data_IF_796445286299
#
_entry.id   IF_796445286299
#
_cell.length_a   1.000
_cell.length_b   1.000
_cell.length_c   1.000
_cell.angle_alpha   90.00
_cell.angle_beta   90.00
_cell.angle_gamma   90.00
#
_symmetry.space_group_name_H-M   'P 1'
#
loop_
_entity.id
_entity.type
_entity.pdbx_description
1 polymer ?
#
# COMPACT_ATOMS: atom_id res chain seq x y z
N UNK A 1 -14.39 7.70 7.60
CA UNK A 1 -12.84 7.12 6.76
C UNK A 1 -11.88 8.73 7.09
N UNK A 2 -11.24 8.23 7.93
CA UNK A 2 -10.15 9.60 7.83
C UNK A 2 -9.55 10.00 7.12
N UNK A 3 -9.24 11.44 6.98
CA UNK A 3 -8.33 12.38 6.03
C UNK A 3 -6.76 13.05 7.17
N UNK A 4 -6.07 12.70 6.99
CA UNK A 4 -5.11 13.63 7.44
C UNK A 4 -5.66 15.04 7.82
N UNK A 5 -5.47 15.86 9.35
CA UNK A 5 -5.31 16.80 9.86
C UNK A 5 -4.73 17.70 8.61
N UNK A 6 -5.59 18.80 7.97
CA UNK A 6 -5.22 19.70 7.92
C UNK A 6 -4.93 19.88 6.22
N UNK A 7 -4.74 18.62 5.36
CA UNK A 7 -4.25 18.65 3.90
C UNK A 7 -5.11 18.33 2.57
N UNK A 8 -5.91 18.40 1.92
CA UNK A 8 -6.14 18.11 0.29
C UNK A 8 -4.74 18.54 -0.20
N UNK A 9 -3.88 17.96 -0.13
CA UNK A 9 -2.24 17.25 -0.86
C UNK A 9 -2.92 18.37 -2.02
N UNK A 10 -1.68 19.95 -2.23
CA UNK A 10 -1.62 20.53 -3.12
C UNK A 10 -0.53 19.88 -4.17
N UNK A 11 -0.06 18.82 -4.15
CA UNK A 11 1.41 17.81 -4.03
C UNK A 11 0.55 16.97 -5.06
N UNK A 12 -0.70 16.39 -4.90
CA UNK A 12 -1.19 15.42 -5.78
C UNK A 12 -1.14 15.87 -7.29
N UNK A 13 -0.56 14.58 -8.03
CA UNK A 13 -0.01 15.15 -9.44
C UNK A 13 -1.48 14.27 -10.30
N UNK A 14 -1.38 12.37 -9.83
CA UNK A 14 -2.48 11.83 -10.23
C UNK A 14 -2.92 10.61 -9.09
N UNK A 15 -3.70 9.69 -9.04
CA UNK A 15 -4.13 8.64 -8.36
C UNK A 15 -4.90 7.54 -9.26
N UNK A 16 -4.87 6.82 -8.41
CA UNK A 16 -5.84 5.28 -8.84
C UNK A 16 -5.11 4.18 -9.43
N UNK A 17 -6.18 3.28 -9.82
CA UNK A 17 -4.94 1.77 -10.35
C UNK A 17 -6.56 2.09 -11.33
N UNK A 18 -5.31 0.92 -12.74
CA UNK A 18 -5.93 0.71 -14.12
C UNK A 18 -6.30 -1.28 -13.75
N UNK A 19 -7.10 -1.58 -14.48
CA UNK A 19 -7.52 -2.86 -14.39
C UNK A 19 -5.91 -3.94 -14.58
N UNK A 20 -5.09 -3.38 -15.23
CA UNK A 20 -3.64 -3.61 -15.44
C UNK A 20 -2.74 -3.91 -14.08
N UNK A 21 -2.78 -2.69 -13.78
CA UNK A 21 -2.20 -2.74 -12.32
C UNK A 21 -2.97 -3.70 -10.81
N UNK A 22 -4.02 -3.50 -11.02
CA UNK A 22 -4.90 -4.45 -10.23
C UNK A 22 -4.71 -5.83 -10.12
N UNK A 23 -4.89 -6.57 -11.41
CA UNK A 23 -4.19 -7.81 -12.19
C UNK A 23 -2.74 -7.84 -11.46
N UNK A 24 -1.28 -7.09 -12.10
CA UNK A 24 -0.38 -7.57 -11.17
C UNK A 24 0.06 -7.37 -10.40
N UNK A 25 -0.24 -6.27 -9.19
CA UNK A 25 -0.83 -6.84 -7.69
C UNK A 25 -0.88 -8.01 -7.30
N UNK A 26 -2.08 -8.01 -7.65
CA UNK A 26 -2.67 -9.76 -7.47
C UNK A 26 -2.42 -11.04 -7.40
N UNK A 27 -1.71 -10.81 -8.60
CA UNK A 27 -0.48 -12.12 -9.35
C UNK A 27 0.25 -11.85 -8.61
N UNK A 28 1.37 -11.18 -8.37
CA UNK A 28 2.78 -11.02 -7.65
C UNK A 28 2.26 -11.40 -6.07
N UNK A 29 1.31 -10.87 -5.58
CA UNK A 29 0.95 -11.44 -3.80
C UNK A 29 0.64 -12.90 -4.14
N UNK A 30 -0.38 -13.94 -5.08
CA UNK A 30 -0.62 -15.30 -4.74
C UNK A 30 0.91 -15.89 -5.26
N UNK A 31 1.41 -15.53 -6.40
CA UNK A 31 2.88 -15.80 -6.43
C UNK A 31 3.73 -16.22 -5.42
N UNK A 32 3.74 -15.12 -4.69
CA UNK A 32 4.64 -15.47 -3.69
C UNK A 32 4.06 -16.04 -2.78
N UNK A 33 2.98 -15.86 -2.19
CA UNK A 33 1.88 -16.97 -1.09
C UNK A 33 2.37 -18.43 -1.73
N UNK A 34 2.06 -18.66 -3.06
CA UNK A 34 1.74 -19.73 -3.73
C UNK A 34 3.56 -20.39 -3.53
N UNK A 35 4.35 -19.89 -3.71
CA UNK A 35 5.75 -20.05 -3.55
C UNK A 35 5.83 -20.33 -1.81
N UNK A 36 5.49 -19.57 -1.48
CA UNK A 36 5.74 -19.89 0.47
C UNK A 36 5.04 -21.44 0.66
N UNK A 37 3.84 -21.54 0.07
CA UNK A 37 2.82 -22.86 0.33
C UNK A 37 3.50 -24.27 0.11
N UNK A 38 3.99 -23.93 -1.12
CA UNK A 38 5.46 -25.17 -1.74
C UNK A 38 6.57 -24.84 -1.42
N UNK A 39 7.16 -23.88 -0.02
CA UNK A 39 8.44 -24.03 0.50
C UNK A 39 9.22 -23.47 -0.35
N UNK A 40 8.91 -22.68 -1.31
CA UNK A 40 9.94 -22.36 -2.41
C UNK A 40 10.54 -20.38 -2.22
N UNK A 41 9.79 -19.83 -1.56
CA UNK A 41 9.83 -18.89 -0.80
C UNK A 41 11.64 -18.90 0.65
N UNK A 42 12.55 -18.10 -0.20
CA UNK A 42 14.04 -18.32 0.40
C UNK A 42 13.38 -18.07 2.20
N UNK A 43 14.23 -19.18 3.10
CA UNK A 43 14.27 -18.57 4.77
C UNK A 43 12.68 -19.36 5.26
N UNK A 44 11.87 -19.57 4.63
CA UNK A 44 10.10 -19.94 5.30
C UNK A 44 9.93 -21.58 4.97
N UNK A 45 9.06 -21.71 5.65
CA UNK A 45 8.76 -23.22 5.80
C UNK A 45 7.53 -23.29 4.64
N UNK A 46 7.07 -24.42 4.23
CA UNK A 46 6.13 -24.55 3.69
C UNK A 46 4.84 -24.59 4.36
N UNK A 47 3.57 -24.07 3.94
CA UNK A 47 2.35 -23.57 4.58
C UNK A 47 1.36 -24.22 3.61
N UNK A 48 0.02 -25.04 5.16
CA UNK A 48 -0.47 -26.25 5.36
C UNK A 48 -1.53 -25.36 4.86
N UNK A 49 -2.33 -24.25 5.16
CA UNK A 49 -3.60 -23.24 5.14
C UNK A 49 -3.61 -22.16 4.31
N UNK A 50 -2.35 -21.78 3.79
CA UNK A 50 -2.04 -20.40 2.43
C UNK A 50 -3.90 -20.28 2.12
N UNK A 51 -4.05 -19.10 2.07
CA UNK A 51 -5.39 -18.77 1.45
C UNK A 51 -5.07 -18.09 0.00
N UNK A 52 -5.60 -18.18 -1.07
CA UNK A 52 -5.34 -17.54 -2.33
C UNK A 52 -6.54 -16.34 -2.40
N UNK A 53 -5.19 -14.74 -2.72
CA UNK A 53 -5.99 -13.40 -2.60
C UNK A 53 -7.11 -13.32 -3.67
N UNK A 54 -7.65 -12.46 -3.10
CA UNK A 54 -8.89 -11.84 -3.93
C UNK A 54 -9.02 -10.68 -4.08
N UNK A 55 -8.98 -9.75 -5.19
CA UNK A 55 -9.17 -8.75 -5.13
C UNK A 55 -10.59 -7.75 -4.22
N UNK A 56 -10.53 -6.68 -3.47
CA UNK A 56 -11.63 -5.72 -3.15
C UNK A 56 -11.23 -4.60 -3.48
N UNK A 57 -12.59 -4.22 -4.09
CA UNK A 57 -12.68 -2.58 -4.20
C UNK A 57 -12.71 -1.89 -3.52
N UNK A 58 -13.68 -2.27 -2.25
CA UNK A 58 -13.87 -1.47 -0.78
C UNK A 58 -12.52 -1.39 0.09
N UNK A 59 -11.45 -2.15 -0.12
CA UNK A 59 -10.23 -2.01 0.23
C UNK A 59 -9.53 -0.98 -0.35
N UNK A 60 -9.50 -1.13 -1.65
CA UNK A 60 -8.53 -0.19 -2.70
C UNK A 60 -9.28 1.05 -2.79
N UNK A 61 -10.96 1.39 -2.54
CA UNK A 61 -11.01 2.82 -2.04
C UNK A 61 -10.81 3.75 -1.22
N UNK A 62 -10.35 2.56 0.13
CA UNK A 62 -9.96 3.21 1.21
C UNK A 62 -8.44 3.16 1.13
N UNK A 63 -7.71 2.53 0.51
CA UNK A 63 -6.23 3.03 0.06
C UNK A 63 -6.43 4.39 -0.77
N UNK A 64 -6.87 4.22 -1.92
CA UNK A 64 -6.75 5.48 -2.56
C UNK A 64 -6.86 7.02 -1.85
N UNK A 65 -7.96 6.87 -0.73
CA UNK A 65 -8.45 7.86 0.05
C UNK A 65 -7.32 8.12 1.09
N UNK A 66 -6.66 7.69 0.95
CA UNK A 66 -5.18 7.40 1.95
C UNK A 66 -4.02 8.04 0.80
N UNK A 67 -3.94 7.17 0.45
CA UNK A 67 -2.85 7.62 -0.89
C UNK A 67 -2.90 9.29 -1.50
N UNK A 68 -3.75 9.53 -2.05
CA UNK A 68 -4.16 11.07 -2.04
C UNK A 68 -3.34 12.20 -1.30
N UNK A 69 -3.40 11.42 0.18
CA UNK A 69 -3.03 12.77 1.01
C UNK A 69 -1.32 12.78 0.94
N UNK A 70 -0.46 12.19 0.22
CA UNK A 70 1.00 12.29 -0.50
C UNK A 70 1.49 12.26 1.34
N UNK A 71 1.19 11.13 2.21
CA UNK A 71 1.93 11.04 3.26
C UNK A 71 3.03 9.71 3.49
N UNK A 72 4.11 9.71 4.16
CA UNK A 72 4.63 8.46 4.32
C UNK A 72 4.12 8.25 5.81
N UNK A 73 3.10 7.79 6.39
CA UNK A 73 2.54 7.18 7.39
C UNK A 73 1.42 6.26 7.02
N UNK A 74 1.10 5.44 7.97
CA UNK A 74 0.23 4.64 7.99
C UNK A 74 -1.48 4.89 8.14
N UNK A 75 -2.63 4.70 7.54
CA UNK A 75 -3.86 5.22 7.86
C UNK A 75 -4.44 4.79 9.13
N UNK A 76 -5.28 5.18 10.19
CA UNK A 76 -5.28 5.37 11.37
C UNK A 76 -7.16 4.53 10.96
N UNK A 77 -8.07 4.44 10.32
CA UNK A 77 -8.93 4.22 9.81
C UNK A 77 -9.43 3.84 8.74
N UNK A 78 -8.76 2.67 8.58
CA UNK A 78 -9.03 1.68 7.71
C UNK A 78 -9.57 0.43 8.15
N UNK A 79 -10.61 0.16 8.92
CA UNK A 79 -11.29 -0.69 8.97
C UNK A 79 -12.58 -0.51 8.25
N UNK A 80 -13.34 -1.70 7.82
CA UNK A 80 -14.43 -2.07 7.51
C UNK A 80 -15.39 -2.53 8.22
N UNK A 81 -16.80 -2.46 7.66
CA UNK A 81 -17.86 -3.17 8.89
C UNK A 81 -18.01 -4.74 8.87
N UNK A 82 -16.44 -5.17 7.78
CA UNK A 82 -16.91 -6.77 7.29
C UNK A 82 -15.33 -6.93 7.98
N UNK A 83 -14.34 -6.52 8.10
CA UNK A 83 -13.18 -7.26 8.98
C UNK A 83 -12.52 -5.37 9.63
N UNK A 84 -11.56 -5.87 10.49
CA UNK A 84 -10.36 -4.84 10.71
C UNK A 84 -9.46 -5.13 9.65
N UNK A 85 -8.67 -4.21 9.36
CA UNK A 85 -8.03 -4.01 8.01
C UNK A 85 -6.16 -3.87 8.42
N UNK A 86 -4.97 -4.33 7.86
CA UNK A 86 -4.00 -4.15 7.79
C UNK A 86 -3.81 -3.67 6.96
N UNK A 87 -2.75 -2.92 6.79
CA UNK A 87 -1.77 -1.91 5.66
C UNK A 87 -0.41 -1.72 5.51
N UNK A 88 0.06 -2.47 4.09
CA UNK A 88 1.67 -1.77 3.91
C UNK A 88 1.60 -0.68 2.97
N UNK A 89 2.39 0.05 2.97
CA UNK A 89 2.75 0.83 2.29
C UNK A 89 4.29 1.08 1.83
N UNK A 90 4.12 1.75 0.48
CA UNK A 90 5.59 1.56 0.11
C UNK A 90 5.40 3.30 -0.88
N UNK A 91 6.48 3.64 -0.51
CA UNK A 91 7.16 5.44 -1.25
C UNK A 91 8.54 5.44 -2.37
N UNK A 92 8.12 5.88 -3.51
CA UNK A 92 8.97 5.33 -4.45
C UNK A 92 9.41 6.47 -5.39
N UNK A 93 10.44 7.08 -5.48
CA UNK A 93 10.68 8.16 -7.10
C UNK A 93 10.41 7.65 -8.17
N UNK A 94 9.43 8.51 -9.10
CA UNK A 94 9.18 8.11 -10.20
C UNK A 94 10.63 8.65 -10.99
N UNK A 95 11.44 7.60 -11.81
CA UNK A 95 12.47 8.06 -12.64
C UNK A 95 12.16 7.51 -14.10
N UNK A 96 12.55 8.52 -15.18
CA UNK A 96 11.96 8.28 -16.44
C UNK A 96 12.73 7.09 -17.04
N UNK A 97 13.21 6.02 -16.38
CA UNK A 97 14.11 4.36 -17.02
C UNK A 97 13.31 3.31 -16.46
N UNK A 98 12.19 3.87 -15.07
CA UNK A 98 11.46 2.73 -14.54
C UNK A 98 10.45 2.47 -14.93
N UNK A 99 9.86 1.57 -15.30
CA UNK A 99 8.49 1.70 -15.79
C UNK A 99 7.17 0.90 -14.58
N UNK A 100 6.06 1.52 -15.00
CA UNK A 100 4.99 1.36 -13.80
C UNK A 100 5.18 -0.48 -13.39
N UNK A 101 5.63 -1.21 -14.24
CA UNK A 101 5.15 -2.72 -14.08
C UNK A 101 6.46 -2.77 -12.84
N UNK A 102 7.86 -2.50 -13.21
CA UNK A 102 8.38 -1.88 -12.45
C UNK A 102 8.43 -1.85 -10.96
N UNK A 103 7.82 -0.78 -10.50
CA UNK A 103 7.31 -0.04 -9.29
C UNK A 103 6.79 -0.68 -8.48
N UNK A 104 5.56 -1.46 -9.24
CA UNK A 104 4.54 -2.41 -8.55
C UNK A 104 5.59 -3.75 -8.01
N UNK A 105 6.20 -4.31 -9.14
CA UNK A 105 7.03 -5.54 -8.57
C UNK A 105 7.97 -5.38 -7.61
N UNK A 106 8.52 -4.28 -7.70
CA UNK A 106 9.56 -3.49 -6.63
C UNK A 106 9.20 -3.24 -4.82
N UNK A 107 7.41 -2.84 -5.23
CA UNK A 107 7.06 -2.44 -4.05
C UNK A 107 6.23 -4.26 -3.56
N UNK A 108 5.75 -4.62 -3.82
CA UNK A 108 5.41 -5.99 -3.83
C UNK A 108 6.72 -7.30 -3.51
N UNK A 109 7.55 -7.17 -4.01
CA UNK A 109 9.08 -8.10 -3.23
C UNK A 109 9.68 -7.46 -2.69
N UNK A 110 9.26 -5.73 -2.37
CA UNK A 110 10.36 -5.22 -0.89
C UNK A 110 9.52 -5.69 0.19
N UNK A 111 7.88 -5.97 0.15
CA UNK A 111 7.05 -6.38 1.25
C UNK A 111 7.60 -7.63 1.59
N UNK A 112 8.05 -8.43 0.43
CA UNK A 112 7.69 -10.00 0.59
C UNK A 112 9.69 -10.02 1.02
N UNK A 113 10.58 -9.33 1.08
CA UNK A 113 12.07 -9.67 1.34
C UNK A 113 12.36 -10.09 2.59
N UNK A 114 11.20 -9.69 3.38
CA UNK A 114 11.14 -9.90 4.94
C UNK A 114 11.42 -11.40 5.13
N UNK A 115 10.69 -12.20 4.49
CA UNK A 115 11.00 -13.55 4.14
C UNK A 115 12.05 -14.03 4.77
N UNK A 116 13.56 -13.43 3.83
CA UNK A 116 14.53 -13.96 4.40
C UNK A 116 15.14 -13.42 5.36
N UNK A 117 14.90 -12.48 6.12
CA UNK A 117 15.13 -12.31 7.60
C UNK A 117 14.46 -12.51 8.65
N UNK A 118 13.09 -13.07 8.43
CA UNK A 118 12.30 -13.60 9.72
C UNK A 118 12.74 -15.14 9.92
N UNK A 119 13.13 -15.03 10.67
CA UNK A 119 13.68 -16.90 11.16
C UNK A 119 12.19 -17.74 11.62
N UNK A 120 12.14 -18.89 10.86
CA UNK A 120 11.08 -20.16 10.78
C UNK A 120 10.30 -20.51 11.72
N UNK A 121 10.64 -19.81 13.06
CA UNK A 121 10.35 -20.41 14.43
C UNK A 121 9.47 -18.74 14.65
N UNK A 122 9.39 -17.84 13.68
CA UNK A 122 8.48 -16.68 14.66
C UNK A 122 7.16 -16.79 13.48
N UNK A 123 7.31 -17.65 12.24
CA UNK A 123 6.09 -17.66 11.74
C UNK A 123 4.68 -18.65 12.41
N UNK A 124 4.97 -19.21 13.49
CA UNK A 124 3.88 -20.11 14.26
C UNK A 124 3.69 -18.90 15.52
N UNK A 125 4.29 -17.84 15.98
CA UNK A 125 3.69 -16.86 16.49
C UNK A 125 4.33 -15.79 16.19
N UNK A 126 4.00 -14.93 15.27
CA UNK A 126 3.73 -13.34 15.07
C UNK A 126 4.06 -12.64 16.59
N UNK A 127 5.46 -12.14 16.76
CA UNK A 127 5.82 -10.77 17.49
C UNK A 127 5.52 -9.70 17.00
N UNK A 128 4.96 -8.71 17.20
CA UNK A 128 5.08 -7.21 16.62
C UNK A 128 6.25 -6.52 16.94
N UNK A 129 7.62 -6.54 16.08
CA UNK A 129 8.60 -5.80 15.84
C UNK A 129 8.53 -4.06 15.84
N UNK A 130 9.22 -3.54 16.85
CA UNK A 130 9.52 -2.68 16.53
C UNK A 130 10.39 -2.47 15.31
N UNK A 131 10.51 -1.54 14.39
CA UNK A 131 11.66 -1.68 12.75
C UNK A 131 12.83 -1.15 13.21
N UNK A 132 13.44 -0.98 15.00
CA UNK A 132 14.42 -0.93 15.19
C UNK A 132 15.24 -2.27 14.96
N UNK A 133 14.14 -3.74 15.41
CA UNK A 133 14.72 -4.92 15.37
C UNK A 133 15.63 -5.00 14.17
N UNK A 134 16.87 -6.29 13.82
CA UNK A 134 17.85 -6.66 13.17
C UNK A 134 16.71 -7.54 11.81
N UNK A 135 16.74 -6.70 10.31
CA UNK A 135 15.97 -7.16 9.70
C UNK A 135 14.74 -6.33 9.49
N UNK A 136 14.94 -4.99 10.19
CA UNK A 136 13.89 -3.87 9.87
C UNK A 136 12.37 -4.00 9.96
N UNK A 137 11.40 -2.89 9.37
CA UNK A 137 10.05 -3.10 9.18
C UNK A 137 9.98 -4.30 7.80
N UNK A 138 10.51 -4.80 7.61
CA UNK A 138 10.68 -5.88 6.48
C UNK A 138 9.53 -6.88 7.11
N UNK A 139 10.10 -7.63 8.37
CA UNK A 139 9.53 -8.70 8.70
C UNK A 139 7.98 -8.41 8.81
N UNK A 140 7.36 -7.01 9.35
CA UNK A 140 6.30 -6.20 9.68
C UNK A 140 5.22 -6.59 8.27
N UNK A 141 5.90 -6.14 7.40
CA UNK A 141 5.50 -6.29 5.62
C UNK A 141 5.05 -7.58 5.52
N UNK A 142 5.97 -8.56 5.16
CA UNK A 142 5.87 -10.06 5.21
C UNK A 142 4.91 -10.45 5.81
N UNK A 143 5.04 -10.69 6.81
CA UNK A 143 3.90 -10.99 7.83
C UNK A 143 2.42 -10.48 7.33
N UNK A 144 1.82 -9.32 7.01
CA UNK A 144 1.27 -8.64 6.64
C UNK A 144 0.93 -9.35 5.21
N UNK A 145 1.13 -9.80 4.49
CA UNK A 145 1.47 -10.00 2.84
C UNK A 145 1.33 -11.67 2.78
N UNK A 146 2.22 -12.57 3.26
CA UNK A 146 2.08 -13.82 4.01
C UNK A 146 0.96 -14.37 4.83
N UNK A 147 0.24 -13.11 5.07
CA UNK A 147 -0.58 -14.04 6.50
C UNK A 147 -1.63 -14.78 5.93
N UNK A 148 -2.48 -16.18 6.47
CA UNK A 148 -2.79 -17.12 5.52
C UNK A 148 -4.15 -17.32 5.73
N UNK A 149 -4.68 -16.50 6.79
CA UNK A 149 -6.09 -16.41 6.75
C UNK A 149 -6.47 -14.98 6.20
N UNK A 150 -5.53 -14.06 5.66
CA UNK A 150 -5.71 -12.72 4.66
C UNK A 150 -6.49 -13.25 3.57
N UNK A 151 -7.38 -12.76 2.95
CA UNK A 151 -7.89 -13.54 1.36
C UNK A 151 -8.43 -12.34 0.58
N UNK A 152 -8.70 -11.01 1.01
CA UNK A 152 -8.90 -10.29 0.26
C UNK A 152 -7.83 -8.95 0.58
N UNK A 153 -7.74 -8.22 -0.51
CA UNK A 153 -6.43 -7.15 -0.78
C UNK A 153 -7.09 -5.92 -1.92
N UNK A 154 -7.05 -5.14 -1.42
CA UNK A 154 -7.09 -3.79 -2.36
C UNK A 154 -6.42 -2.75 -2.16
N UNK A 155 -5.59 -2.07 -3.29
CA UNK A 155 -4.65 -1.15 -3.07
C UNK A 155 -5.27 -0.12 -4.40
N UNK A 156 -4.11 1.24 -3.94
CA UNK A 156 -3.88 2.59 -4.71
C UNK A 156 -2.98 2.64 -4.60
N UNK A 157 -2.60 3.59 -5.28
CA UNK A 157 -1.37 4.73 -5.88
C UNK A 157 -1.67 5.96 -6.14
N UNK A 158 -1.01 6.95 -5.68
CA UNK A 158 -0.81 8.39 -5.60
C UNK A 158 0.40 9.07 -6.09
N UNK A 159 0.41 9.61 -7.39
CA UNK A 159 1.66 10.06 -7.68
C UNK A 159 1.76 11.82 -7.04
N UNK A 160 2.87 11.64 -6.05
CA UNK A 160 2.85 13.33 -5.50
C UNK A 160 4.39 14.33 -5.63
N UNK A 161 3.91 15.35 -6.32
CA UNK A 161 4.77 16.33 -6.42
C UNK A 161 5.81 16.67 -5.02
N UNK A 162 6.73 16.61 -5.36
CA UNK A 162 7.73 16.82 -3.88
C UNK A 162 8.48 18.39 -3.64
N UNK A 163 7.71 19.14 -2.88
CA UNK A 163 8.69 20.46 -2.84
C UNK A 163 10.35 20.39 -2.27
N UNK A 164 10.98 20.40 -3.04
CA UNK A 164 12.37 20.68 -2.25
C UNK A 164 12.27 21.41 -1.11
N UNK A 165 12.47 20.79 -0.01
CA UNK A 165 12.46 21.67 1.50
C UNK A 165 13.61 22.65 1.28
N UNK A 166 13.46 23.98 1.51
CA UNK A 166 13.89 24.99 1.45
C UNK A 166 15.39 25.14 1.84
N UNK A 167 15.72 23.95 2.90
CA UNK A 167 17.46 23.67 3.35
C UNK A 167 18.08 23.82 2.28
N UNK A 168 17.75 22.76 1.08
CA UNK A 168 18.94 22.81 -0.12
C UNK A 168 19.42 24.23 -0.92
N UNK A 169 17.96 25.32 -0.77
CA UNK A 169 18.62 26.81 -1.34
C UNK A 169 19.32 27.29 -0.48
N UNK A 170 19.81 26.65 1.02
CA UNK A 170 20.42 27.24 2.65
C UNK A 170 21.42 27.13 2.22
N UNK A 171 21.94 26.05 1.51
CA UNK A 171 23.42 25.71 1.01
C UNK A 171 23.97 26.52 0.34
N UNK A 172 23.22 27.17 -0.57
CA UNK A 172 24.16 28.08 -1.72
C UNK A 172 24.47 29.52 -1.64
N UNK A 173 24.31 30.29 -0.12
CA UNK A 173 24.47 31.13 0.10
C UNK A 173 25.52 31.39 1.47
N UNK A 174 26.60 31.24 1.72
CA UNK A 174 27.71 31.33 2.22
C UNK A 174 29.08 30.84 1.88
N UNK A 175 29.45 31.68 1.10
CA UNK A 175 30.02 33.02 2.14
C UNK A 175 31.26 33.52 0.68
N UNK A 176 31.17 35.17 0.70
CA UNK A 176 32.54 35.96 0.56
C UNK A 176 31.42 37.14 1.66
N UNK A 177 32.48 37.91 2.21
CA UNK A 177 32.61 38.97 2.87
C UNK A 177 31.65 39.30 3.90
N UNK A 178 31.54 40.39 4.94
CA UNK A 178 32.32 40.69 5.98
C UNK A 178 31.64 41.85 7.03
N UNK A 179 32.08 41.43 8.00
CA UNK A 179 32.36 42.34 9.50
C UNK A 179 30.61 43.33 10.13
N UNK A 180 30.44 43.08 10.92
CA UNK A 180 29.70 44.06 12.22
C UNK A 180 28.23 44.39 12.00
N UNK A 181 27.28 44.11 12.78
CA UNK A 181 27.94 44.91 14.67
C UNK A 181 26.71 43.87 15.68
N UNK A 182 26.95 44.40 16.64
CA UNK A 182 26.36 43.64 17.68
C UNK A 182 25.04 44.51 18.08
N UNK A 183 23.79 43.91 18.35
CA UNK A 183 22.62 44.72 19.40
C UNK A 183 21.81 43.55 19.52
N UNK A 184 21.04 43.41 21.11
CA UNK A 184 20.43 42.73 21.51
C UNK A 184 19.30 43.61 21.32
N UNK A 185 18.29 42.79 21.16
CA UNK A 185 16.86 43.00 22.10
C UNK A 185 15.81 42.11 22.26
N UNK A 186 15.68 42.18 23.18
CA UNK A 186 14.63 40.86 24.17
C UNK A 186 13.03 41.57 23.86
N UNK A 187 12.13 40.37 23.32
CA UNK A 187 10.87 41.00 23.06
C UNK A 187 10.14 39.33 22.83
N UNK A 188 9.60 39.24 24.87
CA UNK A 188 8.68 37.89 24.57
C UNK A 188 7.01 38.49 24.17
N UNK A 189 6.35 38.00 23.60
CA UNK A 189 5.01 37.71 23.64
C UNK A 189 3.94 36.85 23.75
N UNK A 190 2.93 36.48 24.35
CA UNK A 190 1.95 35.57 24.67
C UNK A 190 1.18 35.14 23.57
N UNK A 191 0.40 33.88 23.95
CA UNK A 191 -0.91 33.12 23.20
C UNK A 191 -1.86 34.11 23.65
N UNK A 192 -2.97 34.15 22.83
CA UNK A 192 -4.70 34.10 23.35
C UNK A 192 -5.58 33.17 22.33
N UNK A 193 -6.11 32.35 23.23
CA UNK A 193 -7.07 31.57 22.61
C UNK A 193 -8.61 31.82 22.41
N UNK A 194 -9.41 31.29 21.71
CA UNK A 194 -11.23 30.87 21.87
C UNK A 194 -11.86 31.45 20.49
N UNK A 195 -12.35 31.07 19.42
CA UNK A 195 -13.55 30.55 19.82
C UNK A 195 -13.99 29.47 19.18
N UNK A 196 -15.07 28.91 19.18
CA UNK A 196 -15.28 27.65 18.79
C UNK A 196 -16.95 28.47 17.74
N UNK A 197 -16.97 27.42 16.57
CA UNK A 197 -18.70 27.41 16.37
C UNK A 197 -18.55 26.15 15.02
N UNK A 198 -19.08 25.06 15.66
CA UNK A 198 -20.06 23.78 14.93
C UNK A 198 -20.95 24.22 13.50
N UNK A 199 -20.17 24.02 12.18
CA UNK A 199 -21.37 23.78 11.24
C UNK A 199 -22.01 22.26 10.68
N UNK A 200 -22.83 22.11 11.37
CA UNK A 200 -23.81 20.58 10.76
C UNK A 200 -23.24 20.44 9.49
N UNK A 201 -22.59 18.67 8.91
CA UNK A 201 -22.76 18.38 7.73
C UNK A 201 -24.03 17.71 8.03
N UNK A 202 -24.94 17.26 7.00
CA UNK A 202 -26.24 16.68 7.11
C UNK A 202 -26.16 15.55 5.54
N UNK A 203 -25.19 14.40 5.86
CA UNK A 203 -25.58 13.55 4.94
C UNK A 203 -26.41 12.59 4.68
N UNK A 204 -27.60 12.97 4.08
CA UNK A 204 -28.35 11.93 3.88
C UNK A 204 -28.30 10.61 3.61
N UNK A 205 -28.68 9.46 4.39
CA UNK A 205 -28.92 8.36 3.77
C UNK A 205 -29.62 7.95 2.85
N UNK A 206 -28.68 7.18 1.32
CA UNK A 206 -29.93 6.31 0.77
C UNK A 206 -28.94 5.87 0.24
N UNK A 207 -27.99 4.61 1.05
CA UNK A 207 -27.69 3.41 0.74
C UNK A 207 -28.33 2.60 -0.51
N UNK A 208 -28.08 2.35 -2.02
CA UNK A 208 -28.30 1.39 -2.63
C UNK A 208 -27.38 0.73 -3.11
N UNK A 209 -27.45 -0.51 -2.38
CA UNK A 209 -27.16 -1.62 -2.52
C UNK A 209 -26.34 -2.16 -4.09
N UNK A 210 -25.75 -1.93 -4.72
CA UNK A 210 -25.66 -2.54 -6.27
C UNK A 210 -24.54 -3.66 -5.65
N UNK A 211 -25.44 -4.58 -6.67
CA UNK A 211 -24.99 -6.32 -6.60
C UNK A 211 -23.49 -6.26 -6.94
N UNK A 212 -22.62 -7.36 -6.45
CA UNK A 212 -21.14 -8.06 -6.92
C UNK A 212 -21.43 -8.35 -8.60
N UNK A 213 -20.90 -7.29 -8.98
CA UNK A 213 -20.74 -6.79 -10.42
C UNK A 213 -18.91 -7.41 -10.95
N UNK A 214 -19.64 -9.03 -11.20
CA UNK A 214 -18.53 -9.67 -12.42
C UNK A 214 -18.18 -9.06 -13.17
N UNK A 215 -16.69 -8.96 -13.14
CA UNK A 215 -15.38 -8.34 -14.44
C UNK A 215 -15.64 -8.68 -15.64
N UNK A 216 -16.81 -9.20 -16.12
CA UNK A 216 -16.51 -9.78 -17.18
C UNK A 216 -16.85 -9.01 -18.15
N UNK A 217 -17.48 -7.58 -18.05
CA UNK A 217 -18.61 -6.93 -18.75
C UNK A 217 -18.72 -5.10 -18.86
N UNK A 218 -17.97 -4.40 -17.68
CA UNK A 218 -17.87 -3.78 -17.66
C UNK A 218 -16.83 -2.72 -17.72
N UNK A 219 -16.63 -2.46 -19.28
CA UNK A 219 -15.41 -1.39 -19.68
C UNK A 219 -16.22 0.13 -19.72
N UNK A 220 -15.33 0.42 -18.34
CA UNK A 220 -15.69 2.30 -18.24
C UNK A 220 -15.24 2.72 -19.11
N UNK A 221 -15.39 3.53 -20.35
CA UNK A 221 -14.88 4.28 -21.32
C UNK A 221 -14.14 5.16 -20.93
N UNK A 222 -12.62 5.06 -19.79
CA UNK A 222 -12.22 5.74 -19.24
C UNK A 222 -11.25 4.97 -18.54
N UNK A 223 -11.02 4.06 -18.73
CA UNK A 223 -9.97 3.02 -17.38
C UNK A 223 -8.61 2.60 -18.42
N UNK A 224 -8.42 2.87 -20.04
CA UNK A 224 -7.66 1.99 -20.22
C UNK A 224 -5.87 3.13 -20.44
N UNK A 225 -5.79 3.94 -19.45
CA UNK A 225 -4.49 4.79 -19.28
C UNK A 225 -4.01 5.31 -17.86
N UNK A 226 -3.05 4.46 -17.72
CA UNK A 226 -2.64 4.33 -16.06
C UNK A 226 -2.19 6.43 -15.90
N UNK A 227 -2.20 6.68 -14.34
CA UNK A 227 -1.92 7.39 -13.97
C UNK A 227 -0.81 7.95 -14.41
N UNK A 228 0.10 7.29 -14.12
CA UNK A 228 1.48 7.64 -14.66
C UNK A 228 1.67 7.80 -16.37
N UNK A 229 1.05 7.31 -17.32
CA UNK A 229 0.79 7.78 -18.30
C UNK A 229 -0.23 8.85 -18.31
N UNK A 230 -1.04 9.38 -17.51
CA UNK A 230 -1.62 10.93 -17.80
C UNK A 230 -0.92 11.98 -17.40
N UNK A 231 -0.65 11.49 -16.54
CA UNK A 231 0.73 12.47 -15.81
C UNK A 231 1.79 13.09 -16.34
N UNK A 232 2.51 11.96 -17.53
CA UNK A 232 3.71 11.97 -18.20
C UNK A 232 2.83 12.88 -19.64
N UNK A 233 1.70 12.56 -20.27
CA UNK A 233 1.44 13.32 -21.01
C UNK A 233 1.01 14.78 -20.69
N UNK A 234 0.51 15.21 -19.37
CA UNK A 234 0.58 16.17 -19.94
C UNK A 234 1.65 17.28 -19.59
N UNK A 235 3.08 16.19 -18.92
CA UNK A 235 4.31 16.77 -19.08
C UNK A 235 4.76 17.08 -20.66
N UNK A 236 4.59 16.34 -21.71
CA UNK A 236 5.29 16.27 -22.84
C UNK A 236 4.41 17.68 -23.45
N UNK A 237 3.18 18.14 -23.42
CA UNK A 237 2.78 19.00 -23.92
C UNK A 237 3.24 20.69 -23.51
N UNK A 238 3.99 20.06 -22.64
CA UNK A 238 5.10 22.08 -22.09
C UNK A 238 6.42 21.53 -22.35
N UNK A 239 6.71 21.40 -23.83
CA UNK A 239 7.90 22.01 -23.59
C UNK A 239 8.70 23.14 -23.60
N UNK A 240 8.88 22.78 -22.31
CA UNK A 240 10.11 23.97 -21.60
C UNK A 240 10.79 23.78 -20.44
N UNK A 241 12.03 23.42 -21.05
CA UNK A 241 13.47 23.39 -19.92
C UNK A 241 13.34 23.55 -18.56
N UNK A 242 12.47 22.90 -17.91
CA UNK A 242 12.23 23.57 -17.07
C UNK A 242 12.19 22.07 -15.51
N UNK A 243 13.23 22.25 -14.91
CA UNK A 243 13.56 21.17 -13.11
C UNK A 243 12.16 20.06 -13.69
N UNK A 244 12.49 18.80 -14.16
CA UNK A 244 11.54 17.91 -14.04
C UNK A 244 10.83 17.73 -12.28
N UNK A 245 9.77 17.77 -12.09
CA UNK A 245 9.77 17.91 -10.50
C UNK A 245 9.87 16.28 -10.18
N UNK A 246 10.78 16.10 -9.20
CA UNK A 246 10.84 14.77 -8.14
C UNK A 246 9.18 15.01 -7.86
N UNK A 247 8.83 13.72 -8.54
CA UNK A 247 7.54 12.84 -8.18
C UNK A 247 7.49 11.91 -7.09
N UNK A 248 7.11 11.40 -6.37
CA UNK A 248 7.12 9.65 -5.61
C UNK A 248 5.66 9.34 -6.11
N UNK A 249 5.91 7.99 -5.83
CA UNK A 249 4.73 7.42 -6.07
C UNK A 249 4.30 6.77 -4.48
N UNK A 250 3.11 6.88 -3.79
CA UNK A 250 2.67 6.83 -2.99
C UNK A 250 1.48 5.14 -2.97
N UNK A 251 2.76 4.05 -2.57
CA UNK A 251 1.47 2.85 -2.64
C UNK A 251 1.00 2.45 -1.49
N UNK A 252 -0.24 2.19 -1.30
CA UNK A 252 -1.04 1.67 -0.14
C UNK A 252 -1.80 0.26 -0.72
N UNK A 253 -1.48 -0.80 0.11
CA UNK A 253 -2.10 -1.90 0.15
C UNK A 253 -2.93 -2.02 1.47
N UNK A 254 -4.20 -2.71 1.76
CA UNK A 254 -4.91 -2.91 2.33
C UNK A 254 -5.58 -4.37 2.46
N UNK A 255 -5.50 -5.05 3.42
CA UNK A 255 -5.19 -6.56 3.45
C UNK A 255 -6.59 -7.02 4.80
N UNK A 256 -7.46 -7.90 4.19
CA UNK A 256 -8.66 -8.27 4.98
C UNK A 256 -8.80 -10.17 4.72
N UNK A 257 -9.28 -10.08 6.04
CA UNK A 257 -9.04 -9.80 7.11
C UNK A 257 -8.00 -9.27 7.95
N UNK A 258 -7.66 -8.68 8.84
CA UNK A 258 -6.18 -8.02 9.48
C UNK A 258 -5.04 -9.50 9.66
N UNK A 259 -3.97 -9.37 9.41
CA UNK A 259 -3.03 -10.23 9.77
C UNK A 259 -2.15 -9.83 10.89
N UNK A 260 -0.84 -9.81 11.42
CA UNK A 260 -0.15 -9.62 12.10
C UNK A 260 -0.61 -9.61 13.94
N UNK A 261 -1.62 -10.26 14.09
CA UNK A 261 -2.04 -10.34 15.70
C UNK A 261 -1.12 -11.07 16.24
N UNK A 262 -0.82 -10.39 17.52
CA UNK A 262 0.65 -10.47 18.42
C UNK A 262 -0.08 -12.15 18.97
N UNK A 263 0.99 -13.18 18.94
CA UNK A 263 1.17 -14.32 19.35
C UNK A 263 0.37 -15.50 18.30
N UNK A 264 -0.40 -15.05 16.92
CA UNK A 264 -0.86 -15.91 16.25
C UNK A 264 0.51 -16.23 15.08
N UNK A 265 -0.48 -17.40 14.66
CA UNK A 265 0.76 -17.84 13.58
C UNK A 265 0.76 -16.87 12.09
N UNK A 266 1.78 -16.27 11.62
CA UNK A 266 1.73 -15.64 9.93
C UNK A 266 0.79 -17.05 9.00
N UNK A 267 1.12 -18.05 9.27
CA UNK A 267 0.26 -19.50 8.62
C UNK A 267 0.75 -20.49 8.97
N UNK A 268 0.00 -21.63 8.90
CA UNK A 268 0.46 -22.71 9.47
C UNK A 268 1.73 -23.47 8.99
N UNK A 269 2.84 -23.63 9.50
CA UNK A 269 3.97 -24.70 8.61
C UNK A 269 3.32 -26.00 8.42
N UNK A 270 3.58 -26.77 7.06
CA UNK A 270 2.83 -28.18 6.93
C UNK A 270 3.22 -28.69 5.91
N UNK A 271 2.66 -29.60 5.61
CA UNK A 271 2.43 -29.96 3.82
C UNK A 271 1.55 -28.93 3.01
N UNK A 272 2.01 -28.85 1.60
CA UNK A 272 1.18 -27.80 1.05
C UNK A 272 -0.55 -28.46 1.06
N UNK A 273 -1.70 -27.67 1.12
CA UNK A 273 -2.89 -27.61 1.62
C UNK A 273 -3.31 -28.59 1.95
N UNK A 274 -2.79 -29.21 3.24
CA UNK A 274 -3.08 -30.38 4.03
C UNK A 274 -3.88 -29.60 5.17
N UNK A 275 -4.59 -28.57 4.94
CA UNK A 275 -4.92 -27.77 6.52
C UNK A 275 -5.43 -26.68 5.60
N UNK A 276 -6.50 -26.91 4.85
CA UNK A 276 -7.45 -25.71 3.85
C UNK A 276 -8.15 -25.22 4.88
N UNK A 277 -8.40 -24.07 4.69
CA UNK A 277 -9.68 -23.34 6.04
C UNK A 277 -11.21 -23.76 4.80
N UNK A 278 -11.97 -23.72 6.27
CA UNK A 278 -13.34 -24.51 5.63
C UNK A 278 -13.82 -23.59 4.19
N UNK A 279 -14.52 -23.82 3.72
CA UNK A 279 -15.22 -23.65 2.66
C UNK A 279 -13.81 -23.45 1.05
N UNK A 280 -12.75 -23.81 1.40
CA UNK A 280 -11.57 -23.98 0.54
C UNK A 280 -11.34 -25.15 -0.02
N UNK A 281 -10.90 -25.58 -1.44
CA UNK A 281 -10.23 -26.48 -1.86
C UNK A 281 -8.54 -25.95 -2.11
N UNK A 282 -8.00 -26.96 -2.07
CA UNK A 282 -6.52 -26.89 -2.80
C UNK A 282 -6.65 -26.14 -3.98
N UNK A 283 -6.19 -25.35 -4.43
CA UNK A 283 -6.12 -24.68 -5.72
C UNK A 283 -5.78 -25.54 -7.01
N UNK A 284 -5.93 -24.79 -8.28
CA UNK A 284 -5.52 -25.64 -9.18
C UNK A 284 -4.68 -24.58 -10.40
N UNK A 285 -4.36 -25.27 -11.64
CA UNK A 285 -3.90 -24.15 -12.60
C UNK A 285 -2.76 -23.31 -11.83
N UNK A 286 -2.84 -22.29 -12.29
CA UNK A 286 -2.12 -21.05 -11.88
C UNK A 286 -1.61 -20.61 -10.47
N UNK A 287 -2.22 -21.41 -10.02
CA UNK A 287 -1.70 -21.32 -7.68
C UNK A 287 -2.53 -22.24 -6.98
N UNK A 288 -1.58 -23.46 -7.83
CA UNK A 288 -2.41 -24.93 -7.16
C UNK A 288 -1.98 -25.21 -5.97
N UNK A 289 -0.79 -24.68 -5.02
CA UNK A 289 -0.55 -24.43 -3.48
C UNK A 289 -1.22 -23.51 -2.54
N UNK A 290 -2.25 -23.08 -3.87
CA UNK A 290 -3.15 -22.08 -2.38
C UNK A 290 -4.57 -22.47 -2.23
N UNK A 291 -5.08 -22.27 -1.31
CA UNK A 291 -6.69 -22.47 -0.53
C UNK A 291 -7.37 -21.97 -1.38
N UNK A 292 -7.80 -22.14 -2.36
CA UNK A 292 -8.65 -21.27 -3.37
C UNK A 292 -10.40 -20.99 -3.11
N UNK A 293 -11.17 -20.48 -2.95
CA UNK A 293 -12.60 -20.66 -2.81
C UNK A 293 -13.41 -21.72 -4.09
N UNK A 294 -14.11 -22.68 -3.33
CA UNK A 294 -14.86 -23.33 -4.05
C UNK A 294 -15.44 -23.04 -5.29
N UNK A 295 -15.31 -23.36 -6.53
CA UNK A 295 -15.84 -22.68 -7.75
C UNK A 295 -14.76 -21.39 -8.04
N UNK A 296 -13.82 -21.44 -8.00
CA UNK A 296 -12.77 -20.50 -8.20
C UNK A 296 -12.45 -20.74 -9.70
N UNK A 297 -12.62 -19.45 -10.51
CA UNK A 297 -12.32 -19.90 -12.14
C UNK A 297 -11.07 -20.12 -12.20
N UNK A 298 -10.01 -20.58 -11.87
CA UNK A 298 -8.47 -21.16 -12.12
C UNK A 298 -9.08 -22.97 -11.62
N UNK A 299 -9.65 -23.35 -10.92
CA UNK A 299 -10.16 -24.18 -10.49
C UNK A 299 -10.67 -24.88 -11.46
N UNK A 300 -11.24 -24.43 -12.40
CA UNK A 300 -12.08 -25.29 -13.79
C UNK A 300 -10.91 -26.19 -14.39
N UNK A 301 -11.32 -27.38 -14.43
CA UNK A 301 -10.57 -28.36 -15.24
C UNK A 301 -10.58 -28.28 -17.17
#
# INVERSE_FOLDING_TARGET
MCVAKNKHSPRLFASGMTTWMRYQILQLHNRHRDNIAMGLEAGQPPAANMRKMYWDYELEEIAEIWARQCQKRHDECRNTIRFNVIQNMDVRPVVPRVTEAQILADTVGAWFSGSRTLPPEYVRSFKPTNCSAPGGCNAHWYSAAAWASTWKIGCSQALCTVRQSSCILFRKRRTLSALADNSSDTVTRTTTLKDNLLRRTKYMTTARSSRLEDFGTTVKKGDSESALYRGVLDLVDKQKKINDPNIMAYIFCNYGPAGNIDGFPIYEPGITCSNCPYGTVCGAGTHRALCSLVGDPDNKE
#
